data_IF_790182858793
#
_entry.id   IF_790182858793
#
_cell.length_a   1.000
_cell.length_b   1.000
_cell.length_c   1.000
_cell.angle_alpha   90.00
_cell.angle_beta   90.00
_cell.angle_gamma   90.00
#
_symmetry.space_group_name_H-M   'P 1'
#
loop_
_entity.id
_entity.type
_entity.pdbx_description
1 polymer ?
#
# COMPACT_ATOMS: atom_id res chain seq x y z
N UNK A 1 -41.77 -7.07 -12.68
CA UNK A 1 -40.46 -7.76 -12.48
C UNK A 1 -39.86 -6.57 -11.60
N UNK A 2 -39.28 -7.51 -10.35
CA UNK A 2 -38.67 -6.56 -9.70
C UNK A 2 -37.64 -6.49 -9.85
N UNK A 3 -36.30 -5.75 -10.10
CA UNK A 3 -35.11 -5.73 -9.91
C UNK A 3 -34.14 -6.09 -9.07
N UNK A 4 -33.30 -7.46 -9.51
CA UNK A 4 -32.50 -8.38 -8.32
C UNK A 4 -31.16 -7.97 -8.25
N UNK A 5 -30.45 -7.73 -7.29
CA UNK A 5 -29.00 -8.08 -7.32
C UNK A 5 -28.14 -9.04 -7.04
N UNK A 6 -27.14 -10.13 -7.22
CA UNK A 6 -26.64 -10.95 -6.50
C UNK A 6 -25.08 -10.54 -6.67
N UNK A 7 -24.49 -10.78 -5.54
CA UNK A 7 -23.24 -10.43 -4.88
C UNK A 7 -22.46 -12.12 -5.73
N UNK A 8 -21.44 -12.70 -5.74
CA UNK A 8 -20.71 -13.32 -6.15
C UNK A 8 -19.40 -13.01 -5.80
N UNK A 9 -18.22 -14.34 -5.45
CA UNK A 9 -19.04 -16.05 -4.89
C UNK A 9 -19.87 -15.75 -3.97
N UNK A 10 -19.91 -14.64 -2.77
CA UNK A 10 -20.68 -14.68 -1.74
C UNK A 10 -20.69 -13.22 -1.43
N UNK A 11 -21.99 -13.10 -0.43
CA UNK A 11 -22.48 -11.69 0.03
C UNK A 11 -21.32 -11.29 1.17
N UNK A 12 -20.57 -12.54 1.81
CA UNK A 12 -19.34 -12.42 2.76
C UNK A 12 -18.15 -12.58 1.68
N UNK A 13 -16.76 -11.64 1.75
CA UNK A 13 -15.59 -11.46 1.38
C UNK A 13 -14.82 -10.67 2.39
N UNK A 14 -13.29 -10.93 1.80
CA UNK A 14 -12.37 -10.14 2.46
C UNK A 14 -12.29 -8.87 1.70
N UNK A 15 -11.71 -7.70 2.03
CA UNK A 15 -11.88 -6.37 1.30
C UNK A 15 -11.01 -6.67 0.04
N UNK A 16 -9.65 -7.56 0.32
CA UNK A 16 -8.87 -7.89 -1.08
C UNK A 16 -9.43 -9.00 -1.81
N UNK A 17 -10.83 -9.26 -1.86
CA UNK A 17 -11.49 -10.50 -2.59
C UNK A 17 -12.20 -10.05 -3.73
N UNK A 18 -11.99 -10.16 -5.08
CA UNK A 18 -12.62 -9.53 -5.62
C UNK A 18 -14.48 -9.85 -6.27
N UNK A 19 -15.15 -8.94 -6.09
CA UNK A 19 -16.61 -9.47 -6.01
C UNK A 19 -17.05 -8.76 -7.23
N UNK A 20 -18.22 -10.07 -7.89
CA UNK A 20 -18.38 -9.45 -9.30
C UNK A 20 -20.38 -9.18 -8.54
N UNK A 21 -20.57 -8.05 -9.00
CA UNK A 21 -22.34 -7.65 -9.27
C UNK A 21 -23.04 -7.64 -10.25
N UNK A 22 -23.65 -8.81 -9.82
CA UNK A 22 -24.77 -9.43 -11.14
C UNK A 22 -26.33 -8.48 -10.83
N UNK A 23 -26.88 -7.88 -12.01
CA UNK A 23 -28.20 -6.86 -11.97
C UNK A 23 -29.32 -8.26 -12.66
N UNK A 24 -30.39 -8.43 -12.31
CA UNK A 24 -31.37 -8.99 -13.12
C UNK A 24 -32.52 -8.06 -12.88
N UNK A 25 -33.35 -8.56 -13.78
CA UNK A 25 -34.97 -7.82 -14.57
C UNK A 25 -34.18 -6.35 -15.08
N UNK A 26 -33.43 -6.05 -16.06
CA UNK A 26 -33.94 -4.99 -16.90
C UNK A 26 -33.93 -5.10 -17.93
N UNK A 27 -34.77 -4.06 -18.40
CA UNK A 27 -35.42 -3.88 -19.96
C UNK A 27 -34.16 -3.74 -20.78
N UNK A 28 -34.18 -4.00 -21.81
CA UNK A 28 -33.56 -4.07 -22.83
C UNK A 28 -33.03 -2.46 -23.23
N UNK A 29 -31.70 -2.15 -23.50
CA UNK A 29 -31.34 -0.93 -23.61
C UNK A 29 -31.43 -0.01 -22.01
N UNK A 30 -32.02 -0.58 -21.08
CA UNK A 30 -32.28 0.36 -19.95
C UNK A 30 -30.84 1.00 -19.37
N UNK A 31 -31.42 2.13 -19.11
CA UNK A 31 -29.69 2.69 -18.14
C UNK A 31 -29.59 2.88 -16.79
N UNK A 32 -28.98 2.09 -16.49
CA UNK A 32 -29.36 2.09 -14.74
C UNK A 32 -27.69 2.63 -13.69
N UNK A 33 -27.94 3.50 -12.96
CA UNK A 33 -26.93 3.80 -12.10
C UNK A 33 -26.35 3.12 -11.15
N UNK A 34 -25.12 2.43 -10.73
CA UNK A 34 -24.93 1.70 -9.65
C UNK A 34 -24.23 2.96 -8.71
N UNK A 35 -24.58 3.22 -7.08
CA UNK A 35 -24.06 3.78 -6.10
C UNK A 35 -23.91 2.44 -5.18
N UNK A 36 -22.54 2.74 -5.00
CA UNK A 36 -21.79 2.57 -3.15
C UNK A 36 -21.43 3.12 -2.78
N UNK A 37 -21.63 3.24 -1.40
CA UNK A 37 -21.67 3.75 -0.55
C UNK A 37 -20.58 2.52 0.59
N UNK A 38 -20.42 4.11 1.50
CA UNK A 38 -19.19 2.86 3.24
C UNK A 38 -19.18 4.30 3.69
N UNK A 39 -19.08 4.03 5.09
CA UNK A 39 -19.26 4.38 6.46
C UNK A 39 -17.40 4.06 6.93
N UNK A 40 -16.90 4.95 7.43
CA UNK A 40 -15.69 4.62 8.16
C UNK A 40 -15.89 4.67 10.02
N UNK A 41 -15.14 3.85 10.51
CA UNK A 41 -15.67 4.39 12.29
C UNK A 41 -16.11 5.70 12.90
N UNK A 42 -15.26 6.71 11.92
CA UNK A 42 -15.32 8.03 12.24
C UNK A 42 -16.98 8.91 11.74
N UNK A 43 -17.58 7.67 11.24
CA UNK A 43 -18.95 7.90 10.38
C UNK A 43 -18.54 9.12 9.34
N UNK A 44 -17.45 9.31 8.69
CA UNK A 44 -17.43 9.76 7.06
C UNK A 44 -17.76 9.04 6.39
N UNK A 45 -18.69 9.27 5.87
CA UNK A 45 -19.51 8.58 4.51
C UNK A 45 -18.54 9.20 3.28
N UNK A 46 -18.37 7.66 2.57
CA UNK A 46 -17.83 7.57 1.13
C UNK A 46 -18.38 7.15 0.23
N UNK A 47 -18.22 8.19 -0.97
CA UNK A 47 -19.33 7.54 -2.45
C UNK A 47 -18.65 7.30 -3.45
N UNK A 48 -19.11 6.48 -4.10
CA UNK A 48 -19.00 6.42 -5.69
C UNK A 48 -19.88 5.93 -6.40
N UNK A 49 -20.41 6.03 -8.12
CA UNK A 49 -21.28 6.08 -8.71
C UNK A 49 -21.24 5.80 -10.21
N UNK A 50 -21.39 4.65 -10.93
CA UNK A 50 -21.10 4.42 -12.53
C UNK A 50 -22.80 4.22 -13.46
N UNK A 51 -22.30 4.57 -14.44
CA UNK A 51 -23.67 4.34 -14.85
C UNK A 51 -23.69 3.27 -16.04
N UNK A 52 -24.85 2.39 -16.53
CA UNK A 52 -24.31 1.17 -17.18
C UNK A 52 -25.56 1.14 -18.45
N UNK A 53 -25.47 0.31 -19.47
CA UNK A 53 -26.53 0.41 -20.03
C UNK A 53 -26.64 -1.11 -20.74
N UNK A 54 -27.83 -2.03 -20.33
CA UNK A 54 -28.33 -3.30 -20.38
C UNK A 54 -27.99 -3.33 -22.54
N UNK A 55 -27.30 -4.41 -22.46
CA UNK A 55 -27.20 -4.61 -24.30
C UNK A 55 -28.14 -5.06 -25.06
N UNK A 56 -27.88 -5.23 -26.25
CA UNK A 56 -29.68 -5.96 -26.92
C UNK A 56 -29.86 -7.07 -26.63
N UNK A 57 -28.42 -8.03 -26.30
CA UNK A 57 -29.09 -9.82 -26.03
C UNK A 57 -29.66 -9.31 -24.35
N UNK A 58 -30.97 -10.09 -24.42
CA UNK A 58 -31.85 -10.05 -23.12
C UNK A 58 -31.23 -11.41 -22.00
N UNK A 59 -30.29 -11.39 -21.83
CA UNK A 59 -30.32 -12.66 -20.57
C UNK A 59 -30.69 -12.16 -19.53
N UNK A 60 -31.63 -12.76 -18.66
CA UNK A 60 -31.85 -12.26 -17.15
C UNK A 60 -31.06 -11.82 -16.58
N UNK A 61 -29.98 -12.34 -16.78
CA UNK A 61 -29.12 -11.53 -15.86
C UNK A 61 -28.02 -10.73 -16.73
N UNK A 62 -27.38 -9.01 -16.10
CA UNK A 62 -26.50 -8.63 -16.72
C UNK A 62 -25.78 -8.96 -15.96
N UNK A 63 -24.28 -9.21 -15.96
CA UNK A 63 -23.10 -9.53 -15.13
C UNK A 63 -22.27 -7.94 -15.68
N UNK A 64 -22.40 -7.44 -14.41
CA UNK A 64 -21.41 -6.04 -14.87
C UNK A 64 -20.08 -6.28 -14.64
N UNK A 65 -18.94 -7.12 -15.50
CA UNK A 65 -17.97 -7.12 -15.53
C UNK A 65 -16.89 -6.07 -15.93
N UNK A 66 -15.89 -5.66 -15.40
CA UNK A 66 -15.25 -4.26 -14.12
C UNK A 66 -15.42 -2.58 -15.24
N UNK A 67 -15.88 -1.54 -14.72
CA UNK A 67 -15.65 -1.14 -13.84
C UNK A 67 -15.72 -1.39 -12.32
N UNK A 68 -16.28 -2.38 -11.99
CA UNK A 68 -15.88 -3.14 -10.65
C UNK A 68 -15.94 -2.86 -9.31
N UNK A 69 -16.91 -3.79 -8.73
CA UNK A 69 -17.38 -2.79 -6.86
C UNK A 69 -16.01 -3.08 -6.30
N UNK A 70 -14.86 -3.11 -6.40
CA UNK A 70 -13.43 -2.82 -6.18
C UNK A 70 -13.06 -1.67 -6.57
N UNK A 71 -12.90 -0.92 -7.69
CA UNK A 71 -12.83 0.20 -8.39
C UNK A 71 -13.63 1.23 -7.83
N UNK A 72 -15.26 0.65 -7.85
CA UNK A 72 -15.79 1.69 -7.12
C UNK A 72 -15.21 2.39 -5.29
N UNK A 73 -15.23 0.96 -4.87
CA UNK A 73 -14.50 0.98 -3.79
C UNK A 73 -13.17 1.95 -3.75
N UNK A 74 -12.17 1.68 -3.95
CA UNK A 74 -11.14 2.23 -4.72
C UNK A 74 -11.20 3.89 -5.12
N UNK A 75 -12.53 3.93 -5.44
CA UNK A 75 -12.95 5.75 -6.06
C UNK A 75 -13.71 6.16 -5.40
N UNK A 76 -13.61 5.48 -3.96
CA UNK A 76 -14.48 6.35 -2.62
C UNK A 76 -14.11 7.78 -2.23
N UNK A 77 -15.00 8.93 -2.80
CA UNK A 77 -14.51 10.19 -2.74
C UNK A 77 -15.07 10.70 -0.89
N UNK A 78 -14.93 11.11 -0.30
CA UNK A 78 -15.09 11.82 1.29
C UNK A 78 -16.60 12.53 0.70
N UNK A 79 -17.35 12.43 1.45
CA UNK A 79 -18.41 13.59 1.31
C UNK A 79 -18.26 15.12 1.94
N UNK A 80 -17.12 15.09 2.72
CA UNK A 80 -16.30 16.41 2.82
C UNK A 80 -14.90 16.50 2.45
N UNK A 81 -14.68 17.57 1.82
CA UNK A 81 -13.02 17.67 1.50
C UNK A 81 -12.61 18.04 2.49
N UNK A 82 -11.45 17.65 3.66
CA UNK A 82 -10.53 17.77 4.61
C UNK A 82 -10.97 19.24 5.06
N UNK A 83 -11.53 19.90 5.86
CA UNK A 83 -10.96 20.63 7.17
C UNK A 83 -10.67 20.02 8.37
N UNK A 84 -9.09 20.03 7.89
CA UNK A 84 -8.20 19.59 9.37
C UNK A 84 -7.99 18.25 9.37
N UNK A 85 -7.54 17.29 8.85
CA UNK A 85 -6.79 16.03 8.63
C UNK A 85 -4.94 16.09 8.75
N UNK A 86 -5.03 16.03 10.06
CA UNK A 86 -3.80 15.59 10.42
C UNK A 86 -2.83 14.89 9.45
N UNK A 87 -1.65 14.87 8.69
CA UNK A 87 -0.84 14.41 7.98
C UNK A 87 -0.57 12.79 8.25
N UNK A 88 -1.34 11.58 7.72
CA UNK A 88 -1.51 10.64 7.66
C UNK A 88 0.03 9.60 8.13
N UNK A 89 1.27 10.46 7.62
CA UNK A 89 2.56 10.17 7.73
C UNK A 89 3.31 10.02 9.19
N UNK A 90 2.27 10.48 9.91
CA UNK A 90 3.03 10.66 11.27
C UNK A 90 2.72 9.25 12.48
N UNK A 91 1.20 9.30 11.78
CA UNK A 91 0.71 8.23 12.54
C UNK A 91 0.66 6.74 12.47
N UNK A 92 1.83 5.99 12.51
CA UNK A 92 2.34 4.51 12.40
C UNK A 92 1.12 3.68 11.98
N UNK A 93 1.41 3.81 10.47
CA UNK A 93 1.03 2.30 9.63
C UNK A 93 2.25 1.62 9.81
N UNK A 94 2.24 0.83 10.94
CA UNK A 94 3.09 -0.81 11.48
C UNK A 94 1.99 -1.36 11.16
N UNK A 95 1.62 -1.95 9.85
CA UNK A 95 0.74 -3.23 9.51
C UNK A 95 1.87 -4.08 9.46
N UNK A 96 1.94 -4.64 10.41
CA UNK A 96 2.59 -6.19 11.00
C UNK A 96 1.53 -7.15 10.49
N UNK A 97 1.39 -7.32 8.78
CA UNK A 97 0.80 -8.30 8.35
C UNK A 97 1.11 -9.86 8.84
N UNK A 98 -0.16 -10.40 9.79
CA UNK A 98 0.31 -11.46 10.28
C UNK A 98 -0.32 -11.69 9.05
N UNK A 99 -0.06 -12.26 7.96
CA UNK A 99 -0.45 -12.87 6.65
C UNK A 99 -1.99 -13.75 6.85
N UNK A 100 -2.52 -13.83 6.37
CA UNK A 100 -3.95 -14.08 6.00
C UNK A 100 -3.36 -15.36 6.50
N UNK A 101 -4.54 -15.68 7.64
CA UNK A 101 -4.84 -17.60 8.85
C UNK A 101 -4.24 -18.53 7.51
N UNK A 102 -2.82 -19.12 7.65
CA UNK A 102 -2.24 -20.20 7.30
C UNK A 102 -0.78 -20.06 8.32
N UNK A 103 -1.17 -20.82 9.14
CA UNK A 103 -0.29 -20.74 10.76
C UNK A 103 1.44 -21.07 10.06
N UNK A 104 2.02 -20.35 10.09
CA UNK A 104 3.74 -20.38 10.04
C UNK A 104 4.11 -20.90 11.01
N UNK A 105 3.41 -22.07 11.57
CA UNK A 105 3.70 -22.66 12.55
C UNK A 105 4.74 -23.65 12.11
N UNK A 106 5.37 -23.84 11.26
CA UNK A 106 6.85 -24.76 10.66
C UNK A 106 7.61 -24.11 9.85
N UNK A 107 8.89 -23.19 10.87
CA UNK A 107 10.15 -23.19 10.03
C UNK A 107 10.51 -22.64 8.54
N UNK A 108 10.02 -21.26 8.80
CA UNK A 108 10.45 -20.55 8.14
C UNK A 108 12.37 -19.92 8.13
N UNK A 109 13.30 -19.36 7.13
CA UNK A 109 14.47 -19.16 7.06
C UNK A 109 14.64 -17.76 7.87
N UNK A 110 13.64 -17.20 8.50
CA UNK A 110 14.03 -15.88 8.92
C UNK A 110 12.38 -15.21 9.14
N UNK A 111 12.33 -13.74 9.52
CA UNK A 111 11.41 -12.97 9.39
C UNK A 111 11.28 -12.32 8.06
N UNK A 112 10.15 -11.93 7.64
CA UNK A 112 9.88 -11.02 6.46
C UNK A 112 9.19 -9.96 6.78
N UNK A 113 9.55 -8.53 7.11
CA UNK A 113 8.47 -7.49 6.86
C UNK A 113 7.93 -6.61 5.68
N UNK A 114 7.16 -6.09 5.83
CA UNK A 114 6.20 -5.39 4.80
C UNK A 114 6.09 -3.96 5.76
N UNK A 115 6.57 -3.16 5.03
CA UNK A 115 6.64 -1.37 5.30
C UNK A 115 6.48 -0.48 4.27
N UNK A 116 6.11 0.15 4.94
CA UNK A 116 5.08 1.83 3.83
C UNK A 116 6.00 3.09 4.36
N UNK A 117 6.11 3.75 3.71
CA UNK A 117 6.61 5.47 3.88
C UNK A 117 7.85 5.72 5.41
N UNK A 118 7.50 6.13 6.83
CA UNK A 118 8.38 5.79 7.09
C UNK A 118 9.13 5.02 8.18
N UNK A 119 8.04 3.82 7.99
CA UNK A 119 8.24 2.35 8.47
C UNK A 119 9.29 1.52 7.63
N UNK A 120 9.75 2.04 6.70
CA UNK A 120 10.54 1.61 5.31
C UNK A 120 12.39 2.03 6.34
N UNK A 121 12.78 2.83 6.64
CA UNK A 121 13.95 3.46 6.94
C UNK A 121 14.66 2.36 8.35
N UNK A 122 13.42 2.01 9.16
CA UNK A 122 13.14 1.12 9.81
C UNK A 122 13.58 0.12 9.66
N UNK A 123 12.55 -0.66 8.44
CA UNK A 123 13.22 -1.69 8.08
C UNK A 123 14.12 -2.02 7.29
N UNK A 124 14.69 -1.67 6.38
CA UNK A 124 15.88 -0.95 6.23
C UNK A 124 17.27 -1.33 7.57
N UNK A 125 16.85 -0.50 8.50
CA UNK A 125 17.60 -0.30 9.54
C UNK A 125 17.32 -1.65 10.16
N UNK A 126 16.70 -2.30 10.85
CA UNK A 126 16.61 -3.70 11.34
C UNK A 126 17.28 -4.67 10.00
N UNK A 127 17.12 -4.82 8.60
CA UNK A 127 18.04 -5.60 7.79
C UNK A 127 19.20 -5.04 8.43
N UNK A 128 19.77 -4.26 8.08
CA UNK A 128 21.24 -3.67 7.99
C UNK A 128 21.60 -4.06 9.93
N UNK A 129 21.00 -4.27 10.92
CA UNK A 129 21.66 -3.91 12.04
C UNK A 129 21.27 -5.28 12.90
N UNK A 130 20.56 -6.03 12.22
CA UNK A 130 19.40 -7.20 13.07
C UNK A 130 19.63 -8.39 12.12
N UNK A 131 19.80 -9.77 12.88
CA UNK A 131 20.31 -10.74 12.15
C UNK A 131 18.64 -11.69 12.21
N UNK A 132 18.71 -12.40 11.24
CA UNK A 132 17.22 -13.08 11.12
C UNK A 132 15.66 -12.46 10.12
N UNK A 133 16.51 -11.01 9.78
CA UNK A 133 15.39 -10.60 8.88
C UNK A 133 15.64 -11.16 7.57
N UNK A 134 15.04 -11.90 7.18
CA UNK A 134 15.20 -12.67 5.71
C UNK A 134 14.42 -12.26 4.32
N UNK A 135 13.64 -11.22 4.30
CA UNK A 135 12.70 -10.17 3.09
C UNK A 135 12.49 -8.99 3.27
N UNK A 136 12.42 -7.80 2.93
CA UNK A 136 11.57 -6.56 3.21
C UNK A 136 11.00 -6.57 1.95
N UNK A 137 9.96 -6.16 2.54
CA UNK A 137 9.55 -5.34 1.23
C UNK A 137 9.18 -4.06 1.31
N UNK A 138 9.53 -2.61 1.27
CA UNK A 138 10.08 -1.67 0.67
C UNK A 138 8.50 -1.09 0.32
N UNK A 139 7.92 -0.05 0.74
CA UNK A 139 6.96 0.85 -0.32
C UNK A 139 6.93 2.41 0.22
N UNK A 140 7.37 2.36 -0.85
CA UNK A 140 7.66 4.17 -1.01
C UNK A 140 8.46 5.08 0.22
N UNK A 141 9.43 4.66 0.54
CA UNK A 141 9.95 4.68 2.02
C UNK A 141 11.28 5.71 1.54
N UNK A 142 12.44 5.85 2.83
CA UNK A 142 13.24 6.47 2.37
C UNK A 142 14.64 5.56 2.58
N UNK A 143 15.76 5.75 1.66
CA UNK A 143 17.35 5.00 2.08
C UNK A 143 17.79 5.23 3.58
N UNK A 144 17.77 6.61 4.11
CA UNK A 144 18.18 7.35 5.05
C UNK A 144 17.17 7.18 6.07
N UNK A 145 17.31 7.70 7.67
CA UNK A 145 16.57 7.72 8.28
C UNK A 145 16.32 8.97 8.71
N UNK A 146 15.23 9.32 8.39
CA UNK A 146 14.47 10.79 8.69
C UNK A 146 14.01 10.92 10.01
N UNK A 147 14.40 12.39 10.21
CA UNK A 147 13.46 12.81 11.63
C UNK A 147 14.10 12.87 12.79
N UNK A 148 14.22 11.13 13.28
CA UNK A 148 14.37 11.25 14.39
C UNK A 148 15.47 9.93 14.52
N UNK A 149 16.93 10.37 15.57
CA UNK A 149 17.68 9.88 15.57
C UNK A 149 17.26 8.11 15.80
N UNK A 150 18.25 7.38 14.73
CA UNK A 150 18.17 5.73 15.29
C UNK A 150 18.79 5.21 16.80
N UNK A 151 18.36 4.39 17.17
CA UNK A 151 19.70 4.19 18.83
C UNK A 151 19.17 2.50 18.67
N UNK A 152 20.58 1.88 18.59
CA UNK A 152 20.35 0.30 19.13
C UNK A 152 21.05 0.19 20.39
N UNK A 153 21.28 -0.69 21.64
CA UNK A 153 22.28 -0.77 22.14
C UNK A 153 22.34 0.88 22.87
N UNK A 154 21.65 1.79 23.55
CA UNK A 154 21.57 2.44 23.81
C UNK A 154 23.16 3.54 22.73
N UNK A 155 23.38 2.89 21.76
CA UNK A 155 24.05 3.91 20.81
C UNK A 155 23.65 4.52 19.66
N UNK A 156 23.80 6.15 19.53
CA UNK A 156 23.09 6.60 18.23
C UNK A 156 23.70 5.68 17.26
N UNK A 157 23.18 4.94 16.17
CA UNK A 157 23.58 4.01 14.74
C UNK A 157 23.44 4.84 13.54
N UNK A 158 22.00 6.00 13.57
CA UNK A 158 21.85 6.75 12.56
C UNK A 158 21.52 7.76 12.97
N UNK A 159 22.14 9.13 12.14
CA UNK A 159 21.51 10.47 12.20
C UNK A 159 20.31 10.61 11.48
N UNK A 160 19.74 11.89 11.99
CA UNK A 160 18.36 12.11 11.58
C UNK A 160 18.65 13.29 10.34
N UNK A 161 18.20 12.30 9.48
CA UNK A 161 17.72 13.46 8.20
C UNK A 161 16.88 14.40 8.18
N UNK A 162 17.04 15.83 8.08
CA UNK A 162 16.68 16.42 8.59
C UNK A 162 15.43 17.27 7.60
N UNK A 163 14.34 17.79 7.69
CA UNK A 163 13.23 18.54 6.52
C UNK A 163 13.72 20.22 6.71
N UNK A 164 14.02 20.41 5.62
CA UNK A 164 13.84 21.81 5.32
C UNK A 164 12.50 22.68 4.93
N UNK A 165 12.02 22.86 5.60
CA UNK A 165 10.69 23.85 5.27
C UNK A 165 10.54 25.10 4.68
N UNK A 166 11.87 25.81 4.57
CA UNK A 166 12.09 26.63 2.86
C UNK A 166 11.58 26.20 1.50
N UNK A 167 12.06 24.80 1.82
CA UNK A 167 11.53 24.46 0.50
C UNK A 167 9.92 23.75 -0.15
N UNK A 168 9.20 24.21 0.72
CA UNK A 168 7.97 23.93 0.52
C UNK A 168 7.07 24.08 -0.74
N UNK A 169 6.35 23.93 -0.93
CA UNK A 169 5.47 24.67 -2.64
C UNK A 169 4.27 24.83 -2.20
N UNK A 170 3.74 26.23 -2.30
CA UNK A 170 2.30 26.68 -1.88
C UNK A 170 1.65 26.09 -3.54
N UNK A 171 0.44 25.13 -3.25
CA UNK A 171 -0.67 25.31 -4.17
C UNK A 171 -1.53 26.24 -4.55
N UNK A 172 -2.27 26.55 -5.33
CA UNK A 172 -3.63 27.17 -5.48
C UNK A 172 -4.68 27.10 -4.80
N UNK A 173 -4.77 25.46 -4.51
CA UNK A 173 -5.47 24.88 -3.45
C UNK A 173 -5.46 25.34 -2.34
N UNK A 174 -3.84 25.78 -1.58
CA UNK A 174 -4.21 26.30 0.02
C UNK A 174 -2.90 24.98 0.35
N UNK A 175 -3.35 23.81 -0.26
CA UNK A 175 -2.53 22.16 0.00
C UNK A 175 -0.78 22.49 -0.18
N UNK A 176 0.08 22.38 0.49
CA UNK A 176 1.56 22.21 0.61
C UNK A 176 2.10 21.07 0.06
N UNK A 177 2.84 21.28 -1.16
CA UNK A 177 3.86 20.06 -1.89
C UNK A 177 5.10 20.25 -0.68
N UNK A 178 5.15 19.12 -0.32
CA UNK A 178 6.48 18.62 0.48
C UNK A 178 7.47 17.41 -0.19
N UNK A 179 7.43 17.42 -1.28
CA UNK A 179 8.08 16.07 -2.17
C UNK A 179 9.54 16.55 -1.65
N UNK A 180 10.22 17.74 -2.12
CA UNK A 180 11.30 18.44 -1.82
C UNK A 180 11.92 18.86 -0.07
N UNK A 181 11.34 18.72 0.77
CA UNK A 181 11.80 19.37 1.61
C UNK A 181 12.45 17.82 2.57
N UNK A 182 13.15 16.89 2.02
CA UNK A 182 13.67 16.66 2.71
C UNK A 182 15.46 16.71 1.84
N UNK A 183 16.43 17.40 2.99
CA UNK A 183 17.55 17.50 2.77
C UNK A 183 18.81 15.90 2.25
N UNK A 184 19.48 16.38 1.18
CA UNK A 184 20.28 15.38 0.77
C UNK A 184 21.48 14.40 1.16
N UNK A 185 20.60 13.15 1.35
CA UNK A 185 21.25 12.06 2.10
C UNK A 185 22.61 11.84 1.78
N UNK A 186 22.93 12.38 0.16
CA UNK A 186 23.93 12.18 -0.15
C UNK A 186 25.50 13.28 0.15
N UNK A 187 24.93 14.42 0.53
CA UNK A 187 25.86 15.87 1.35
C UNK A 187 26.72 14.97 2.53
N UNK A 188 27.75 14.95 1.95
CA UNK A 188 28.72 15.07 3.70
C UNK A 188 28.56 15.12 4.94
N UNK A 189 27.85 16.25 5.31
CA UNK A 189 26.89 16.56 6.53
C UNK A 189 25.95 15.40 6.49
N UNK A 190 25.60 14.91 6.07
CA UNK A 190 24.00 13.77 5.58
C UNK A 190 24.71 12.36 6.02
N UNK A 191 25.61 12.24 5.54
CA UNK A 191 26.41 10.69 5.18
C UNK A 191 25.37 9.67 6.58
N UNK A 192 25.81 10.14 7.47
CA UNK A 192 25.34 9.53 8.88
C UNK A 192 24.01 8.78 9.06
N UNK A 193 22.90 9.71 8.19
CA UNK A 193 21.72 8.88 7.60
C UNK A 193 21.70 8.25 7.35
N UNK A 194 22.43 7.62 6.49
CA UNK A 194 22.42 6.74 5.13
C UNK A 194 22.26 5.09 5.65
N UNK A 195 20.98 5.06 5.41
CA UNK A 195 21.13 3.32 6.15
C UNK A 195 22.36 2.19 5.46
N UNK A 196 23.05 1.31 6.02
CA UNK A 196 24.29 0.83 5.16
C UNK A 196 23.61 -0.59 4.68
N UNK A 197 22.45 -0.69 3.62
CA UNK A 197 21.64 -1.96 3.48
C UNK A 197 22.83 -2.88 2.51
N UNK A 198 24.09 -2.41 1.96
CA UNK A 198 24.95 -3.38 1.69
C UNK A 198 24.90 -4.52 3.07
N UNK A 199 25.19 -4.54 4.50
CA UNK A 199 25.21 -5.28 5.45
C UNK A 199 23.91 -6.32 5.81
N UNK A 200 23.05 -6.18 5.19
CA UNK A 200 22.09 -7.23 5.25
C UNK A 200 21.97 -8.32 4.55
N UNK A 201 21.97 -9.39 5.20
CA UNK A 201 21.80 -10.52 4.23
C UNK A 201 20.45 -10.84 3.84
N UNK A 202 19.50 -10.35 3.85
CA UNK A 202 17.79 -10.47 3.30
C UNK A 202 17.55 -10.41 2.27
N UNK A 203 16.86 -10.11 1.36
CA UNK A 203 16.56 -9.88 0.08
C UNK A 203 15.74 -8.67 0.38
N UNK A 204 15.51 -7.60 -0.56
CA UNK A 204 14.57 -6.57 -0.79
C UNK A 204 13.90 -6.28 -2.26
N UNK A 205 12.70 -6.30 -2.21
CA UNK A 205 12.01 -6.01 -3.21
C UNK A 205 11.48 -4.37 -2.60
N UNK A 206 11.58 -3.47 -3.72
CA UNK A 206 11.68 -2.03 -3.74
C UNK A 206 10.02 -1.56 -4.83
N UNK A 207 9.32 -1.29 -3.87
CA UNK A 207 7.59 -0.72 -4.55
C UNK A 207 8.19 0.77 -4.28
N UNK A 208 8.21 1.47 -5.96
CA UNK A 208 8.04 2.70 -5.95
C UNK A 208 6.64 3.00 -6.33
N UNK A 209 5.92 4.02 -6.08
CA UNK A 209 5.12 4.59 -6.50
C UNK A 209 5.98 6.13 -7.43
N UNK A 210 6.06 6.11 -9.15
CA UNK A 210 6.65 7.17 -9.51
C UNK A 210 5.62 8.27 -9.18
N UNK A 211 4.64 8.17 -8.94
CA UNK A 211 3.74 9.54 -8.27
C UNK A 211 3.46 9.66 -6.61
N UNK A 212 4.53 9.47 -6.01
CA UNK A 212 4.63 10.16 -4.64
C UNK A 212 5.26 11.14 -4.76
N UNK A 213 4.32 12.10 -3.50
CA UNK A 213 4.37 13.79 -3.23
C UNK A 213 5.10 13.87 -1.69
N UNK A 214 5.04 12.95 -1.16
CA UNK A 214 5.71 12.69 0.16
C UNK A 214 7.50 12.58 0.07
N UNK A 215 8.10 12.20 -0.81
CA UNK A 215 8.85 12.43 -1.26
C UNK A 215 9.60 12.31 -2.56
N UNK A 216 10.91 13.11 -2.48
CA UNK A 216 11.45 13.26 -4.36
C UNK A 216 11.41 12.11 -5.02
N UNK A 217 10.42 11.26 -5.47
CA UNK A 217 10.26 10.35 -6.28
C UNK A 217 9.28 10.65 -7.74
N UNK A 218 9.72 10.45 -8.21
CA UNK A 218 9.10 11.43 -9.72
C UNK A 218 7.75 11.48 -10.55
N UNK A 219 6.81 12.29 -10.28
CA UNK A 219 5.29 13.11 -10.30
C UNK A 219 4.50 12.29 -9.95
N UNK A 220 3.20 12.95 -9.19
CA UNK A 220 2.00 12.50 -9.16
C UNK A 220 1.01 11.76 -9.77
N UNK A 221 -0.02 11.36 -9.28
CA UNK A 221 -0.82 9.99 -10.24
C UNK A 221 -2.10 10.15 -9.93
N UNK A 222 -2.88 9.73 -11.02
CA UNK A 222 -4.20 9.42 -11.17
C UNK A 222 -4.27 7.93 -10.77
N UNK A 223 -6.02 8.27 -9.37
CA UNK A 223 -6.81 7.48 -8.87
C UNK A 223 -6.82 5.66 -9.95
N UNK A 224 -7.12 5.52 -10.67
CA UNK A 224 -7.17 4.37 -11.86
C UNK A 224 -5.75 3.83 -12.58
N UNK A 225 -4.79 4.48 -12.36
CA UNK A 225 -3.49 3.88 -12.22
C UNK A 225 -3.17 3.23 -10.96
N UNK A 226 -3.44 4.33 -9.75
CA UNK A 226 -3.12 3.80 -8.25
C UNK A 226 -3.42 2.45 -7.94
N UNK A 227 -5.07 2.65 -8.26
CA UNK A 227 -5.81 1.01 -7.49
C UNK A 227 -5.33 0.15 -8.42
N UNK A 228 -4.72 0.22 -10.19
CA UNK A 228 -4.41 -0.62 -10.61
C UNK A 228 -3.10 -1.86 -9.78
N UNK A 229 -2.16 -0.71 -9.65
CA UNK A 229 -1.14 -0.42 -8.88
C UNK A 229 -0.96 -1.10 -7.89
N UNK A 230 -1.81 -1.21 -7.41
CA UNK A 230 -2.00 -1.85 -5.38
C UNK A 230 -2.33 -3.24 -5.98
N UNK A 231 -3.30 -3.43 -6.94
CA UNK A 231 -3.59 -5.05 -7.24
C UNK A 231 -2.77 -6.19 -7.89
N UNK A 232 -2.04 -5.01 -8.39
CA UNK A 232 -0.93 -5.67 -9.33
C UNK A 232 0.58 -6.55 -8.38
N UNK A 233 0.70 -4.96 -7.65
CA UNK A 233 1.90 -5.00 -6.54
C UNK A 233 1.22 -5.97 -5.49
N UNK A 234 -0.04 -6.23 -5.04
CA UNK A 234 -0.44 -6.90 -3.63
C UNK A 234 -0.09 -8.70 -4.04
N UNK A 235 0.04 -9.03 -5.24
CA UNK A 235 0.71 -10.38 -5.48
C UNK A 235 2.13 -10.53 -5.72
N UNK A 236 2.79 -9.92 -6.05
CA UNK A 236 3.63 -9.50 -6.26
C UNK A 236 4.50 -9.67 -5.10
N UNK A 237 4.07 -8.90 -4.09
CA UNK A 237 5.19 -9.04 -2.11
C UNK A 237 4.66 -10.04 -1.96
N UNK A 238 3.14 -10.97 -1.86
CA UNK A 238 3.17 -12.46 -1.77
C UNK A 238 3.61 -13.31 -2.25
N UNK A 239 4.19 -13.21 -3.42
CA UNK A 239 4.72 -14.12 -4.00
C UNK A 239 6.63 -13.99 -3.55
N UNK A 240 6.94 -12.58 -3.43
CA UNK A 240 8.50 -12.57 -3.04
C UNK A 240 8.49 -12.83 -1.97
N UNK A 241 7.76 -13.15 -0.54
CA UNK A 241 7.80 -13.26 0.57
C UNK A 241 7.60 -14.28 0.56
N UNK A 242 6.96 -15.41 -0.10
CA UNK A 242 6.71 -17.03 -0.29
C UNK A 242 8.02 -17.57 -1.15
N UNK A 243 8.59 -16.73 -1.81
CA UNK A 243 10.22 -17.55 -2.51
C UNK A 243 11.06 -17.31 -1.35
N UNK A 244 11.26 -15.99 -0.60
CA UNK A 244 12.31 -15.71 0.00
C UNK A 244 11.95 -16.22 1.74
N UNK A 245 11.27 -16.36 2.60
CA UNK A 245 10.77 -17.17 4.00
C UNK A 245 10.31 -18.74 4.16
N UNK A 246 10.05 -19.38 2.81
CA UNK A 246 9.86 -20.32 2.54
C UNK A 246 11.00 -21.55 2.46
N UNK A 247 11.25 -22.25 3.65
CA UNK A 247 12.36 -23.32 3.62
C UNK A 247 12.35 -23.91 2.39
N UNK A 248 13.80 -24.42 1.56
CA UNK A 248 13.78 -25.29 0.37
C UNK A 248 14.29 -26.15 1.19
N UNK A 249 14.06 -27.77 1.02
CA UNK A 249 14.48 -29.16 2.32
C UNK A 249 15.67 -29.15 1.88
N UNK A 250 17.01 -28.34 1.22
CA UNK A 250 17.75 -28.90 0.89
C UNK A 250 19.40 -27.94 1.44
N UNK A 251 20.32 -28.63 1.74
CA UNK A 251 21.23 -28.41 2.96
C UNK A 251 21.34 -28.13 4.80
N UNK A 252 20.75 -29.68 5.38
CA UNK A 252 21.36 -29.75 6.60
C UNK A 252 22.60 -30.31 5.85
N UNK A 253 24.12 -29.90 5.81
CA UNK A 253 25.35 -30.36 5.73
C UNK A 253 26.08 -29.85 6.73
N UNK A 254 25.85 -30.00 8.07
CA UNK A 254 26.81 -29.25 8.88
C UNK A 254 28.35 -29.09 9.08
N UNK A 255 28.94 -27.81 8.61
CA UNK A 255 30.48 -27.98 8.19
C UNK A 255 30.79 -28.31 9.64
N UNK A 256 31.27 -29.43 9.95
CA UNK A 256 32.14 -29.91 10.90
C UNK A 256 33.60 -30.35 10.32
#
# INVERSE_FOLDING_TARGET
>A
MAMTLRLLPSVRCLFDEPIQVKVAGLRSKQVVTMRASSTDERGLVFNSSASYRQSNGGGEEAVLEPAGPALMLQSHFPERSRENSPCWGCEGSFMMLRAHTQRWDEISKGVGVISQSKGCDIALSLAAFVQGIAAVVWINGCSSNVAIPLYYKNRQILSPLMFNLSKVIPTESGAKLVKYVLEDPLAEENQGSVIPIERADGHFLFVASEDDLNWDMVWGGEPKAHAAAELHLWKKMQDFLLAHLSCSAAHTQSKL
#
